data_IF_242930771658
#
_entry.id   IF_242930771658
#
_cell.length_a   1.000
_cell.length_b   1.000
_cell.length_c   1.000
_cell.angle_alpha   90.00
_cell.angle_beta   90.00
_cell.angle_gamma   90.00
#
_symmetry.space_group_name_H-M   'P 1'
#
loop_
_entity.id
_entity.type
_entity.pdbx_description
1 polymer ?
#
# COMPACT_ATOMS: atom_id res chain seq x y z
N UNK A 1 -1.93 -28.58 -41.11
CA UNK A 1 -1.01 -27.72 -40.69
C UNK A 1 -0.77 -27.20 -39.35
N UNK A 2 -0.41 -27.64 -37.95
CA UNK A 2 0.30 -27.07 -36.91
C UNK A 2 0.35 -25.70 -36.74
N UNK A 3 -0.76 -24.96 -36.59
CA UNK A 3 0.17 -23.41 -36.16
C UNK A 3 0.81 -23.37 -34.91
N UNK A 4 2.61 -23.26 -35.48
CA UNK A 4 3.59 -23.07 -34.75
C UNK A 4 2.75 -22.01 -33.58
N UNK A 5 2.62 -22.28 -32.42
CA UNK A 5 2.09 -21.40 -31.35
C UNK A 5 3.44 -20.30 -31.17
N UNK A 6 2.70 -18.89 -31.40
CA UNK A 6 3.47 -17.59 -31.31
C UNK A 6 4.44 -17.45 -30.31
N UNK A 7 5.76 -17.03 -31.07
CA UNK A 7 6.93 -17.14 -29.76
C UNK A 7 5.99 -16.04 -28.57
N UNK A 8 6.46 -16.74 -27.49
CA UNK A 8 6.07 -15.97 -26.00
C UNK A 8 7.13 -14.48 -26.13
N UNK A 9 5.98 -13.48 -26.30
CA UNK A 9 7.13 -12.05 -25.84
C UNK A 9 7.11 -11.94 -24.72
N UNK A 10 8.68 -11.79 -24.88
CA UNK A 10 9.28 -12.16 -23.15
C UNK A 10 8.84 -11.12 -22.45
N UNK A 11 8.03 -9.86 -22.73
CA UNK A 11 7.56 -9.08 -22.01
C UNK A 11 6.40 -9.76 -21.30
N UNK A 12 6.01 -10.45 -22.12
CA UNK A 12 4.76 -11.35 -21.09
C UNK A 12 5.54 -12.03 -19.75
N UNK A 13 6.24 -12.22 -19.87
CA UNK A 13 7.52 -13.43 -18.84
C UNK A 13 7.43 -12.47 -17.70
N UNK A 14 8.06 -11.43 -18.37
CA UNK A 14 8.25 -9.92 -17.43
C UNK A 14 7.37 -9.41 -16.61
N UNK A 15 6.38 -9.49 -17.11
CA UNK A 15 4.82 -8.51 -16.24
C UNK A 15 4.41 -9.82 -15.71
N UNK A 16 4.40 -10.91 -15.84
CA UNK A 16 4.04 -12.34 -14.65
C UNK A 16 4.79 -12.06 -13.49
N UNK A 17 6.38 -12.15 -13.40
CA UNK A 17 7.32 -12.28 -12.74
C UNK A 17 7.36 -10.52 -11.89
N UNK A 18 6.36 -9.45 -12.80
CA UNK A 18 6.10 -8.21 -11.76
C UNK A 18 5.46 -8.42 -10.88
N UNK A 19 3.97 -9.16 -11.27
CA UNK A 19 3.07 -9.21 -10.53
C UNK A 19 2.36 -10.37 -9.61
N UNK A 20 3.66 -10.71 -9.70
CA UNK A 20 3.83 -12.24 -9.00
C UNK A 20 5.00 -11.82 -7.78
N UNK A 21 5.82 -10.89 -7.53
CA UNK A 21 6.69 -10.76 -6.96
C UNK A 21 5.92 -10.46 -5.30
N UNK A 22 6.92 -11.01 -4.38
CA UNK A 22 6.39 -10.70 -3.31
C UNK A 22 7.08 -9.70 -2.16
N UNK A 23 8.28 -9.22 -2.70
CA UNK A 23 8.44 -8.26 -1.83
C UNK A 23 9.05 -6.85 -2.86
N UNK A 24 9.11 -5.91 -1.90
CA UNK A 24 9.24 -4.48 -2.19
C UNK A 24 10.30 -4.53 -3.33
N UNK A 25 11.79 -5.02 -3.42
CA UNK A 25 12.60 -4.89 -4.05
C UNK A 25 12.66 -5.47 -5.51
N UNK A 26 11.99 -6.61 -5.11
CA UNK A 26 11.96 -7.46 -6.65
C UNK A 26 10.50 -6.63 -7.61
N UNK A 27 9.60 -6.27 -6.91
CA UNK A 27 8.79 -5.59 -7.48
C UNK A 27 9.07 -4.30 -8.20
N UNK A 28 10.46 -3.64 -7.66
CA UNK A 28 10.79 -2.24 -8.34
C UNK A 28 11.56 -3.27 -9.32
N UNK A 29 12.47 -4.15 -9.00
CA UNK A 29 13.27 -4.70 -9.75
C UNK A 29 12.68 -5.40 -10.93
N UNK A 30 12.12 -6.01 -11.08
CA UNK A 30 11.20 -6.67 -12.13
C UNK A 30 10.78 -5.47 -13.07
N UNK A 31 10.40 -4.42 -12.40
CA UNK A 31 9.15 -3.48 -12.97
C UNK A 31 10.49 -2.66 -13.92
N UNK A 32 11.64 -2.33 -13.41
CA UNK A 32 12.49 -2.16 -13.68
C UNK A 32 13.28 -2.64 -15.32
N UNK A 33 13.07 -3.64 -15.61
CA UNK A 33 13.16 -4.93 -16.71
C UNK A 33 12.43 -5.06 -17.59
N UNK A 34 11.37 -4.99 -17.14
CA UNK A 34 9.72 -4.72 -17.73
C UNK A 34 9.81 -3.16 -18.79
N UNK A 35 9.91 -2.41 -17.96
CA UNK A 35 10.23 -0.84 -18.41
C UNK A 35 11.13 -0.71 -19.78
N UNK A 36 12.56 -1.36 -19.38
CA UNK A 36 13.54 -1.19 -20.77
C UNK A 36 13.14 -2.15 -21.20
N UNK A 37 12.78 -3.40 -21.48
CA UNK A 37 12.42 -4.46 -22.41
C UNK A 37 10.97 -3.97 -23.65
N UNK A 38 10.36 -2.54 -22.30
CA UNK A 38 9.02 -2.42 -23.18
C UNK A 38 9.59 -1.01 -24.27
N UNK A 39 10.96 -0.39 -23.87
CA UNK A 39 11.31 0.81 -24.07
C UNK A 39 10.35 2.18 -23.92
N UNK A 40 10.14 2.16 -22.64
CA UNK A 40 9.10 2.78 -21.99
C UNK A 40 9.79 3.70 -20.35
N UNK A 41 10.03 5.34 -20.64
CA UNK A 41 10.59 5.60 -19.93
C UNK A 41 9.55 6.48 -18.85
N UNK A 42 9.76 5.80 -17.25
CA UNK A 42 8.87 6.30 -16.25
C UNK A 42 9.53 8.03 -15.98
N UNK A 43 10.04 8.93 -16.48
CA UNK A 43 10.29 9.83 -16.09
C UNK A 43 9.44 11.00 -17.35
N UNK A 44 9.09 10.27 -18.62
CA UNK A 44 8.08 10.69 -19.03
C UNK A 44 6.65 10.52 -18.30
N UNK A 45 6.38 11.13 -17.03
CA UNK A 45 5.14 10.77 -16.67
C UNK A 45 3.83 11.09 -17.27
N UNK A 46 3.93 11.84 -18.28
CA UNK A 46 2.58 12.46 -19.04
C UNK A 46 1.99 11.47 -19.94
N UNK A 47 3.03 10.39 -20.15
CA UNK A 47 2.86 9.19 -21.42
C UNK A 47 2.81 8.01 -21.35
N UNK A 48 3.48 7.84 -19.83
CA UNK A 48 4.12 6.79 -19.50
C UNK A 48 3.11 5.48 -19.56
N UNK A 49 1.92 5.32 -19.00
CA UNK A 49 0.80 4.58 -18.71
C UNK A 49 0.45 4.15 -20.05
N UNK A 50 0.12 5.30 -20.73
CA UNK A 50 -0.44 4.79 -22.19
C UNK A 50 0.57 4.25 -22.94
N UNK A 51 1.88 4.81 -23.03
CA UNK A 51 3.03 4.29 -23.42
C UNK A 51 2.93 2.12 -23.19
N UNK A 52 2.89 2.19 -21.80
CA UNK A 52 3.03 1.01 -21.17
C UNK A 52 1.93 -0.08 -21.49
N UNK A 53 1.08 0.59 -21.97
CA UNK A 53 -0.40 -0.16 -22.31
C UNK A 53 -0.07 -0.59 -23.31
N UNK A 54 -0.10 0.05 -24.66
CA UNK A 54 -0.14 0.33 -25.55
C UNK A 54 1.28 -0.93 -26.34
N UNK A 55 2.03 -1.00 -25.32
CA UNK A 55 3.49 -1.59 -25.95
C UNK A 55 3.24 -3.36 -24.90
N UNK A 56 2.30 -3.32 -24.11
CA UNK A 56 2.40 -4.48 -23.16
C UNK A 56 1.02 -5.26 -23.47
N UNK A 57 0.89 -5.83 -24.95
CA UNK A 57 -0.30 -6.62 -25.83
C UNK A 57 -0.09 -7.71 -25.26
N UNK A 58 -0.18 -7.79 -23.63
CA UNK A 58 -0.42 -9.18 -23.28
C UNK A 58 -2.11 -9.28 -22.81
N UNK A 59 -3.00 -10.33 -22.57
CA UNK A 59 -4.24 -10.49 -22.78
C UNK A 59 -4.42 -10.67 -20.75
N UNK A 60 -3.40 -11.47 -20.07
CA UNK A 60 -3.44 -11.58 -18.70
C UNK A 60 -3.31 -9.62 -17.94
N UNK A 61 -3.14 -9.22 -18.84
CA UNK A 61 -2.74 -7.39 -18.44
C UNK A 61 -4.08 -6.67 -18.82
N UNK A 62 -4.85 -7.28 -19.61
CA UNK A 62 -6.29 -6.60 -20.22
C UNK A 62 -7.40 -5.69 -19.16
N UNK A 63 -7.86 -6.93 -18.10
CA UNK A 63 -8.63 -6.48 -17.11
C UNK A 63 -7.98 -5.67 -16.62
N UNK A 64 -7.14 -5.20 -16.15
CA UNK A 64 -6.31 -4.43 -14.97
C UNK A 64 -6.28 -3.24 -15.90
N UNK A 65 -6.10 -3.12 -17.47
CA UNK A 65 -5.98 -1.94 -18.22
C UNK A 65 -7.85 -1.49 -17.93
N UNK A 66 -8.53 -1.79 -18.57
CA UNK A 66 -10.04 -1.82 -18.20
C UNK A 66 -10.29 -0.85 -16.72
N UNK A 67 -10.31 -1.81 -15.71
CA UNK A 67 -9.92 -1.18 -14.52
C UNK A 67 -9.50 0.37 -14.06
N UNK A 68 -8.24 0.34 -14.72
CA UNK A 68 -7.88 1.61 -14.61
C UNK A 68 -7.79 2.95 -15.04
N UNK A 69 -8.14 2.71 -16.59
CA UNK A 69 -8.29 2.98 -17.77
C UNK A 69 -10.53 3.69 -16.89
N UNK A 70 -11.15 2.92 -16.48
CA UNK A 70 -12.19 2.96 -16.31
C UNK A 70 -12.38 4.06 -14.85
N UNK A 71 -11.36 3.60 -14.14
CA UNK A 71 -11.18 4.98 -12.85
C UNK A 71 -10.60 6.09 -13.39
N UNK A 72 -9.46 6.47 -14.17
CA UNK A 72 -9.39 7.27 -14.94
C UNK A 72 -10.47 8.65 -15.79
N UNK A 73 -11.24 7.75 -16.20
CA UNK A 73 -12.22 8.60 -16.71
C UNK A 73 -13.17 9.18 -16.49
N UNK A 74 -13.15 8.72 -14.71
CA UNK A 74 -14.46 9.80 -13.84
C UNK A 74 -14.24 11.01 -13.88
N UNK A 75 -14.90 11.92 -14.09
CA UNK A 75 -15.08 13.52 -14.70
C UNK A 75 -13.79 13.86 -13.87
N UNK A 76 -13.73 13.72 -12.42
CA UNK A 76 -13.30 14.49 -11.37
C UNK A 76 -11.62 14.68 -11.83
N UNK A 77 -10.79 13.36 -12.62
CA UNK A 77 -9.61 13.40 -13.57
C UNK A 77 -9.67 14.79 -14.15
N UNK A 78 -10.50 14.82 -14.99
CA UNK A 78 -10.55 15.45 -16.18
C UNK A 78 -9.64 15.10 -17.39
N UNK A 79 -9.47 13.94 -17.32
CA UNK A 79 -8.37 12.86 -18.09
C UNK A 79 -7.60 13.24 -18.09
N UNK A 80 -7.07 13.48 -16.54
CA UNK A 80 -5.71 13.86 -16.25
C UNK A 80 -4.91 14.71 -16.49
N UNK A 81 -5.60 15.93 -16.93
CA UNK A 81 -5.56 17.62 -16.85
C UNK A 81 -5.89 18.23 -15.64
N UNK A 82 -6.36 17.65 -14.55
CA UNK A 82 -6.83 18.54 -13.29
C UNK A 82 -5.62 18.91 -12.82
N UNK A 83 -4.24 18.07 -12.55
CA UNK A 83 -3.03 18.59 -11.63
C UNK A 83 -2.01 18.64 -12.88
N UNK A 84 -2.03 18.66 -14.02
CA UNK A 84 -0.97 17.97 -14.96
C UNK A 84 0.17 19.21 -15.11
N UNK A 85 0.58 20.31 -14.28
CA UNK A 85 1.26 21.48 -14.29
C UNK A 85 1.64 20.86 -12.36
N UNK A 86 1.24 20.20 -11.54
CA UNK A 86 1.63 19.98 -10.26
C UNK A 86 2.66 18.89 -10.25
N UNK A 87 3.40 19.17 -9.01
CA UNK A 87 4.96 18.05 -8.53
C UNK A 87 4.38 18.08 -7.43
N UNK A 88 4.15 16.68 -7.12
CA UNK A 88 3.80 16.35 -5.85
C UNK A 88 5.01 15.33 -5.17
N UNK A 89 4.97 15.44 -3.99
CA UNK A 89 6.45 14.66 -3.27
C UNK A 89 4.97 14.41 -1.60
N UNK A 90 5.12 13.27 -1.88
CA UNK A 90 4.39 12.10 -0.77
C UNK A 90 5.78 11.51 0.21
N UNK A 91 5.45 11.65 1.51
CA UNK A 91 6.10 11.48 2.15
C UNK A 91 5.59 10.11 2.84
N UNK A 92 6.27 9.02 2.48
CA UNK A 92 5.80 7.03 3.16
C UNK A 92 5.08 6.24 2.06
N UNK A 93 5.59 5.13 1.92
CA UNK A 93 4.81 4.40 1.25
C UNK A 93 3.90 3.45 1.89
N UNK A 94 3.36 4.10 2.74
CA UNK A 94 2.71 3.23 3.68
C UNK A 94 0.91 3.21 2.69
N UNK A 95 -0.25 2.28 2.98
CA UNK A 95 -1.14 2.01 2.25
C UNK A 95 -1.69 3.73 2.11
N UNK A 96 -1.76 4.19 3.10
CA UNK A 96 -2.36 5.83 2.43
C UNK A 96 -1.58 6.69 1.46
N UNK A 97 -0.29 6.42 1.78
CA UNK A 97 0.74 7.17 1.05
C UNK A 97 0.63 6.48 -0.39
N UNK A 98 0.84 5.53 -0.50
CA UNK A 98 0.51 5.19 -1.47
C UNK A 98 -0.74 5.17 -2.57
N UNK A 99 -2.01 5.00 -1.97
CA UNK A 99 -2.85 5.31 -2.36
C UNK A 99 -3.37 6.77 -2.81
N UNK A 100 -2.79 7.48 -2.11
CA UNK A 100 -2.87 9.53 -2.21
C UNK A 100 -1.99 9.75 -3.62
N UNK A 101 -0.97 8.71 -3.73
CA UNK A 101 0.01 8.99 -5.06
C UNK A 101 -0.69 8.29 -6.10
N UNK A 102 -1.27 7.38 -6.17
CA UNK A 102 -2.25 6.67 -7.41
C UNK A 102 -3.43 7.71 -7.47
N UNK A 103 -4.20 8.38 -6.79
CA UNK A 103 -5.51 9.65 -7.06
C UNK A 103 -4.44 10.59 -7.64
N UNK A 104 -3.31 10.90 -6.98
CA UNK A 104 -2.21 12.59 -7.83
C UNK A 104 -2.17 12.36 -9.20
N UNK A 105 -1.55 10.81 -9.48
CA UNK A 105 -1.21 10.06 -10.78
C UNK A 105 -2.38 10.42 -11.34
N UNK A 106 -3.54 9.87 -11.48
CA UNK A 106 -5.07 9.77 -12.14
C UNK A 106 -5.06 11.32 -12.59
N UNK A 107 -5.38 12.50 -11.44
CA UNK A 107 -5.20 13.84 -11.76
C UNK A 107 -4.21 14.44 -12.33
N UNK A 108 -3.28 13.74 -13.07
CA UNK A 108 -2.36 14.12 -13.74
C UNK A 108 -0.90 14.77 -13.57
N UNK A 109 -0.55 14.75 -11.93
CA UNK A 109 0.58 15.06 -11.78
C UNK A 109 1.72 14.32 -11.99
N UNK A 110 2.98 15.25 -11.63
CA UNK A 110 4.24 14.46 -11.35
C UNK A 110 4.27 13.69 -9.86
N UNK A 111 4.30 12.70 -9.64
CA UNK A 111 4.55 12.47 -8.27
C UNK A 111 5.54 11.74 -7.67
N UNK A 112 6.61 11.97 -7.08
CA UNK A 112 7.50 11.66 -6.36
C UNK A 112 7.14 11.06 -4.83
N UNK A 113 7.34 9.47 -4.40
CA UNK A 113 7.20 9.08 -2.93
C UNK A 113 8.33 8.40 -2.60
N UNK A 114 8.73 9.16 -1.58
CA UNK A 114 9.55 8.69 -0.61
C UNK A 114 9.71 8.05 0.69
N UNK A 115 10.67 6.73 0.60
CA UNK A 115 10.18 5.75 1.76
C UNK A 115 11.64 5.75 2.70
N UNK A 116 11.11 5.80 3.59
CA UNK A 116 12.71 5.61 4.71
C UNK A 116 13.12 3.79 4.65
N UNK A 117 12.16 3.23 4.26
CA UNK A 117 12.54 1.90 4.71
C UNK A 117 13.10 1.40 3.38
N UNK A 118 13.64 0.39 3.59
CA UNK A 118 13.67 -0.69 2.48
C UNK A 118 12.89 -1.68 1.76
N UNK A 119 12.15 -2.02 2.38
CA UNK A 119 11.39 -3.49 2.33
C UNK A 119 10.00 -3.10 3.35
N UNK A 120 9.23 -3.89 2.82
CA UNK A 120 7.82 -3.70 3.56
C UNK A 120 7.58 -5.63 4.42
N UNK A 121 7.83 -5.17 5.83
CA UNK A 121 7.90 -6.55 6.65
C UNK A 121 6.62 -6.56 8.08
N UNK A 122 5.76 -5.35 7.85
CA UNK A 122 4.75 -5.31 9.08
C UNK A 122 3.77 -6.22 8.27
N UNK A 123 3.74 -7.56 9.38
CA UNK A 123 2.67 -8.82 8.99
C UNK A 123 1.22 -8.74 9.18
N UNK A 124 1.40 -7.66 10.65
CA UNK A 124 -0.26 -7.49 11.10
C UNK A 124 -1.66 -7.01 9.98
N UNK A 125 -2.63 -7.37 10.57
CA UNK A 125 -3.61 -7.29 9.63
C UNK A 125 -4.44 -6.04 9.97
N UNK A 126 -4.76 -5.57 8.31
CA UNK A 126 -5.99 -4.68 8.55
C UNK A 126 -6.62 -4.93 8.47
N UNK A 127 -8.61 -4.22 8.79
CA UNK A 127 -9.82 -4.76 8.68
C UNK A 127 -9.83 -3.93 7.73
N UNK A 128 -10.87 -4.09 6.74
CA UNK A 128 -11.06 -3.21 5.64
C UNK A 128 -12.89 -3.32 5.20
N UNK A 129 -13.49 -2.11 5.49
CA UNK A 129 -14.27 -1.62 4.79
C UNK A 129 -15.02 -2.13 3.44
N UNK A 130 -16.07 -2.08 3.37
CA UNK A 130 -16.41 -2.85 2.36
C UNK A 130 -16.49 -1.81 0.96
N UNK A 131 -16.34 -0.26 1.45
CA UNK A 131 -15.72 0.58 0.28
C UNK A 131 -14.39 0.77 -0.06
N UNK A 132 -13.61 0.38 0.94
CA UNK A 132 -12.09 0.21 0.71
C UNK A 132 -11.68 -1.28 -0.08
N UNK A 133 -12.76 -2.15 0.07
CA UNK A 133 -12.54 -3.36 -0.71
C UNK A 133 -13.32 -3.12 -2.26
N UNK A 134 -14.47 -2.54 -2.10
CA UNK A 134 -14.48 -2.11 -3.71
C UNK A 134 -13.70 -0.81 -4.73
N UNK A 135 -12.65 -0.35 -3.86
CA UNK A 135 -11.87 0.87 -4.46
C UNK A 135 -11.07 -0.40 -4.84
N UNK A 136 -10.08 -1.37 -3.87
CA UNK A 136 -9.11 -1.59 -4.04
C UNK A 136 -9.34 -2.84 -5.29
N UNK A 137 -10.63 -3.44 -5.22
CA UNK A 137 -11.10 -3.82 -6.33
C UNK A 137 -11.26 -3.38 -7.87
N UNK A 138 -12.06 -2.22 -7.78
CA UNK A 138 -11.97 -1.72 -8.94
C UNK A 138 -10.59 -1.08 -9.61
N UNK A 139 -9.58 -1.15 -9.04
CA UNK A 139 -8.32 -0.51 -8.63
C UNK A 139 -7.54 -2.41 -9.17
N UNK A 140 -8.17 -3.44 -9.47
CA UNK A 140 -7.53 -4.58 -9.88
C UNK A 140 -6.52 -5.19 -9.00
N UNK A 141 -6.90 -5.24 -7.93
CA UNK A 141 -6.17 -5.79 -6.54
C UNK A 141 -6.30 -7.62 -6.68
N UNK A 142 -7.09 -7.78 -6.93
CA UNK A 142 -6.99 -9.35 -7.19
C UNK A 142 -6.14 -10.14 -8.48
N UNK A 143 -5.80 -9.21 -8.99
CA UNK A 143 -4.62 -8.47 -10.04
C UNK A 143 -2.97 -9.40 -9.62
N UNK A 144 -3.15 -8.45 -8.70
CA UNK A 144 -2.04 -8.54 -7.55
C UNK A 144 -1.97 -9.60 -6.52
N UNK A 145 -2.80 -9.84 -6.17
CA UNK A 145 -3.17 -10.69 -4.67
C UNK A 145 -4.18 -11.44 -5.21
N UNK A 146 -4.45 -13.18 -5.57
CA UNK A 146 -5.84 -13.85 -5.82
C UNK A 146 -6.30 -14.42 -4.96
N UNK A 147 -6.11 -13.92 -3.50
CA UNK A 147 -6.99 -14.62 -2.02
C UNK A 147 -7.70 -13.14 -1.54
N UNK A 148 -7.21 -12.03 -2.46
CA UNK A 148 -8.32 -10.42 -2.15
C UNK A 148 -9.79 -10.82 -2.11
N UNK A 149 -9.81 -10.30 -0.35
CA UNK A 149 -11.24 -10.46 -0.41
C UNK A 149 -12.00 -11.55 -0.67
N UNK A 150 -11.63 -13.07 -0.97
CA UNK A 150 -12.44 -14.01 -1.43
C UNK A 150 -13.53 -14.62 -0.56
N UNK A 151 -14.65 -15.14 -0.79
CA UNK A 151 -15.28 -15.47 0.51
C UNK A 151 -15.83 -14.49 1.39
N UNK A 152 -16.00 -14.41 2.53
CA UNK A 152 -15.96 -13.79 3.73
C UNK A 152 -14.76 -12.88 4.14
N UNK A 153 -13.74 -13.05 3.86
CA UNK A 153 -12.76 -12.67 3.90
C UNK A 153 -12.63 -10.92 3.52
N UNK A 154 -12.57 -9.96 4.99
CA UNK A 154 -12.43 -8.43 4.98
C UNK A 154 -11.37 -7.97 5.65
N UNK A 155 -10.13 -8.31 5.11
CA UNK A 155 -9.20 -7.82 5.99
C UNK A 155 -7.68 -8.50 5.00
N UNK A 156 -6.55 -7.78 5.22
CA UNK A 156 -5.12 -8.06 4.48
C UNK A 156 -4.22 -7.23 5.21
N UNK A 157 -3.04 -8.11 5.62
CA UNK A 157 -1.65 -7.60 5.97
C UNK A 157 -1.17 -6.43 5.63
N UNK A 158 -0.61 -5.64 6.22
CA UNK A 158 -0.38 -4.46 5.73
C UNK A 158 0.88 -4.58 4.25
N UNK A 159 1.52 -5.42 4.80
CA UNK A 159 2.56 -5.50 3.38
C UNK A 159 2.24 -6.50 1.96
N UNK A 160 0.95 -6.79 2.04
CA UNK A 160 0.32 -7.53 1.07
C UNK A 160 -0.22 -6.00 0.49
N UNK A 161 -1.19 -5.25 0.92
CA UNK A 161 -2.00 -3.76 0.71
C UNK A 161 -0.47 -3.06 0.23
N UNK A 162 0.72 -3.06 0.61
CA UNK A 162 1.35 -2.07 0.35
C UNK A 162 1.74 -2.65 -0.93
N UNK A 163 2.21 -3.74 -1.06
CA UNK A 163 2.81 -4.62 -2.63
C UNK A 163 1.74 -4.75 -3.53
N UNK A 164 0.10 -4.52 -3.46
CA UNK A 164 -0.94 -4.07 -4.41
C UNK A 164 -0.66 -2.74 -4.92
N UNK A 165 -0.18 -1.77 -3.72
CA UNK A 165 -0.66 -0.52 -4.21
C UNK A 165 0.81 0.26 -4.61
N UNK A 166 1.51 -0.51 -4.01
CA UNK A 166 3.16 -0.54 -4.86
C UNK A 166 3.25 -0.66 -6.34
N UNK A 167 2.61 -2.00 -6.84
CA UNK A 167 2.55 -2.23 -8.29
C UNK A 167 1.74 -1.40 -9.37
N UNK A 168 0.51 -0.65 -8.73
CA UNK A 168 -0.15 0.02 -9.44
C UNK A 168 0.29 1.14 -9.86
N UNK A 169 0.91 2.06 -8.23
CA UNK A 169 1.47 3.03 -8.44
C UNK A 169 2.76 3.30 -9.29
N UNK A 170 3.39 2.54 -9.41
CA UNK A 170 4.53 2.14 -10.54
C UNK A 170 3.78 1.90 -12.27
N UNK A 171 3.21 0.64 -12.27
CA UNK A 171 2.19 1.41 -13.46
C UNK A 171 1.71 2.49 -13.57
N UNK A 172 1.21 3.55 -12.85
CA UNK A 172 0.60 4.84 -13.64
C UNK A 172 1.42 5.81 -13.21
N UNK A 173 3.55 5.46 -12.85
CA UNK A 173 4.14 6.41 -13.59
C UNK A 173 4.45 6.85 -12.27
N UNK A 174 4.06 6.74 -10.72
CA UNK A 174 4.82 6.74 -10.01
C UNK A 174 6.03 7.08 -9.81
N UNK A 175 6.98 7.97 -9.80
CA UNK A 175 8.37 7.29 -9.02
C UNK A 175 8.39 7.68 -7.78
N UNK A 176 8.96 5.87 -7.27
CA UNK A 176 9.14 5.43 -5.67
C UNK A 176 10.70 5.07 -5.38
N UNK A 177 11.00 5.73 -4.64
CA UNK A 177 12.44 5.76 -3.51
C UNK A 177 12.21 5.45 -2.41
N UNK A 178 12.67 4.26 -2.06
CA UNK A 178 12.67 3.47 -1.03
C UNK A 178 14.16 3.28 -0.04
N UNK A 179 14.77 3.04 0.97
CA UNK A 179 15.66 3.19 1.81
C UNK A 179 15.87 4.80 1.84
N UNK A 180 15.32 5.90 1.42
CA UNK A 180 15.50 7.49 1.40
C UNK A 180 14.90 8.22 2.55
N UNK A 181 15.47 8.67 3.47
CA UNK A 181 14.89 9.63 4.91
C UNK A 181 14.85 10.39 4.74
N UNK A 182 13.40 11.46 4.70
CA UNK A 182 13.45 12.72 4.87
C UNK A 182 13.70 13.31 5.72
N UNK A 183 14.09 14.33 5.80
CA UNK A 183 14.71 14.91 7.06
C UNK A 183 14.35 16.61 7.43
N UNK A 184 14.11 17.07 6.21
CA UNK A 184 13.40 18.46 6.05
C UNK A 184 12.82 19.17 4.88
N UNK A 185 12.22 20.14 5.01
CA UNK A 185 12.14 20.79 3.64
C UNK A 185 13.00 22.18 3.59
N UNK A 186 13.59 22.02 2.35
CA UNK A 186 14.47 22.69 2.10
C UNK A 186 13.34 23.83 1.37
N UNK A 187 13.76 24.99 1.90
CA UNK A 187 12.77 26.65 1.32
C UNK A 187 13.52 27.11 -0.20
N UNK A 188 12.65 27.77 -1.11
CA UNK A 188 13.00 27.96 -2.31
C UNK A 188 14.31 29.46 -2.30
N UNK A 189 14.92 29.53 -2.83
CA UNK A 189 16.45 30.20 -2.99
C UNK A 189 16.36 30.48 -4.51
N UNK A 190 16.61 31.91 -4.81
CA UNK A 190 16.74 32.41 -5.80
C UNK A 190 15.86 31.92 -7.09
N UNK A 191 16.41 30.98 -7.95
CA UNK A 191 15.43 30.61 -8.97
C UNK A 191 15.11 28.88 -8.50
N UNK A 192 15.13 28.64 -7.79
CA UNK A 192 14.96 27.16 -7.56
C UNK A 192 13.63 26.78 -6.39
N UNK A 193 13.05 26.14 -6.71
CA UNK A 193 11.74 25.89 -5.81
C UNK A 193 11.55 25.20 -4.52
N UNK A 194 10.84 24.69 -4.02
CA UNK A 194 10.85 24.04 -2.52
C UNK A 194 11.39 22.74 -3.06
N UNK A 195 12.19 21.91 -2.40
CA UNK A 195 13.27 21.27 -1.99
C UNK A 195 12.62 19.87 -0.80
N UNK A 196 13.19 18.95 -1.09
CA UNK A 196 13.45 17.94 -0.03
C UNK A 196 14.79 17.81 0.44
N UNK A 197 15.35 17.84 2.10
CA UNK A 197 16.32 17.64 2.62
C UNK A 197 16.34 16.18 2.74
N UNK A 198 17.08 14.87 2.02
CA UNK A 198 17.02 13.56 2.21
C UNK A 198 18.50 13.04 2.89
N UNK A 199 18.51 11.72 3.32
CA UNK A 199 19.09 11.25 3.32
C UNK A 199 19.50 9.50 2.50
N UNK A 200 20.13 8.88 1.86
CA UNK A 200 21.90 10.31 1.69
C UNK A 200 21.58 11.27 0.65
N UNK A 201 22.23 12.54 0.88
CA UNK A 201 22.01 13.77 0.33
C UNK A 201 22.51 13.69 -1.31
N UNK A 202 23.15 13.14 -1.52
CA UNK A 202 23.40 12.81 -3.07
C UNK A 202 22.29 11.52 -3.33
N UNK A 203 21.39 11.53 -2.90
CA UNK A 203 20.04 10.84 -4.04
C UNK A 203 19.57 12.36 -4.66
N UNK A 204 19.30 11.24 -6.05
CA UNK A 204 18.79 12.19 -7.05
C UNK A 204 17.39 13.28 -6.73
N UNK A 205 16.73 12.32 -5.65
CA UNK A 205 15.34 13.08 -5.35
C UNK A 205 15.31 14.35 -4.64
N UNK A 206 16.81 14.95 -4.11
CA UNK A 206 17.28 15.93 -3.40
C UNK A 206 17.31 17.17 -3.93
N UNK A 207 16.86 16.92 -5.87
CA UNK A 207 17.31 17.70 -6.66
C UNK A 207 15.62 17.93 -6.96
N UNK A 208 14.76 16.82 -6.62
CA UNK A 208 13.34 17.44 -7.19
C UNK A 208 12.50 19.19 -6.42
N UNK A 209 12.45 19.73 -6.92
CA UNK A 209 11.34 20.50 -6.94
C UNK A 209 10.06 20.09 -6.70
N UNK A 210 9.05 20.58 -5.82
CA UNK A 210 7.68 20.44 -5.92
C UNK A 210 6.97 21.68 -5.13
N UNK A 211 5.44 21.63 -5.68
CA UNK A 211 4.65 22.80 -5.18
C UNK A 211 3.36 21.95 -4.40
N UNK A 212 3.56 21.03 -4.42
CA UNK A 212 2.37 19.75 -3.56
C UNK A 212 3.41 19.12 -2.49
N UNK A 213 3.08 19.40 -1.56
CA UNK A 213 3.85 18.18 -0.44
C UNK A 213 2.77 17.66 0.67
N UNK A 214 2.60 16.33 1.05
CA UNK A 214 1.67 15.37 1.44
C UNK A 214 2.69 14.38 2.03
N UNK A 215 2.16 14.37 3.85
CA UNK A 215 2.86 13.83 4.76
C UNK A 215 2.01 12.90 5.09
N UNK A 216 2.61 11.60 4.56
CA UNK A 216 2.28 10.33 5.22
C UNK A 216 2.50 9.11 5.63
N UNK A 217 3.95 9.78 6.55
CA UNK A 217 4.72 8.69 7.06
C UNK A 217 4.17 8.29 8.19
N UNK A 218 3.33 8.16 8.34
CA UNK A 218 2.76 7.83 9.77
C UNK A 218 2.57 8.77 11.34
N UNK A 219 2.17 8.40 12.15
CA UNK A 219 1.91 9.45 13.45
C UNK A 219 2.86 9.95 14.31
N UNK A 220 4.43 9.76 13.25
CA UNK A 220 5.26 10.27 14.22
C UNK A 220 6.43 11.32 13.35
N UNK A 221 5.91 11.69 11.63
CA UNK A 221 6.17 12.25 10.56
C UNK A 221 5.27 13.46 10.72
N UNK A 222 4.90 14.44 10.95
CA UNK A 222 4.36 15.59 11.40
C UNK A 222 5.26 17.01 11.03
N UNK A 223 5.39 17.19 9.71
CA UNK A 223 5.72 18.25 9.29
C UNK A 223 5.58 19.54 10.41
N UNK A 224 6.86 20.41 10.48
CA UNK A 224 6.33 21.24 11.04
C UNK A 224 5.15 22.73 10.74
N UNK A 225 4.78 22.99 11.67
CA UNK A 225 3.50 24.25 11.15
C UNK A 225 2.12 23.27 11.75
N UNK A 226 2.14 22.13 11.80
CA UNK A 226 1.08 21.41 11.99
C UNK A 226 0.96 21.26 13.64
N UNK A 227 0.03 21.46 14.13
CA UNK A 227 -0.37 21.18 15.65
C UNK A 227 -1.38 19.93 15.83
N UNK A 228 -0.41 18.73 16.63
CA UNK A 228 -0.92 18.04 17.38
C UNK A 228 -1.78 17.74 18.14
N UNK A 229 -2.96 16.99 18.55
CA UNK A 229 -3.50 17.25 19.67
C UNK A 229 -3.61 15.90 20.43
N UNK A 230 -3.04 15.49 21.39
CA UNK A 230 -3.12 14.32 21.82
C UNK A 230 -4.42 14.34 22.87
N UNK A 231 -4.67 13.50 23.19
CA UNK A 231 -6.10 13.16 24.35
C UNK A 231 -5.51 12.13 24.85
N UNK A 232 -4.91 11.88 26.11
CA UNK A 232 -4.96 10.74 27.15
C UNK A 232 -5.99 10.40 28.12
N UNK A 233 -6.27 8.86 27.44
CA UNK A 233 -7.48 8.19 28.18
C UNK A 233 -6.87 7.29 29.16
N UNK A 234 -7.29 6.66 29.64
CA UNK A 234 -7.32 5.70 30.65
C UNK A 234 -6.07 4.40 29.77
N UNK A 235 -5.20 4.17 31.07
CA UNK A 235 -4.09 3.20 30.15
C UNK A 235 -4.43 2.13 29.42
N UNK A 236 -3.44 1.62 27.87
CA UNK A 236 -4.70 0.32 27.28
C UNK A 236 -3.26 0.30 26.50
N UNK A 237 -2.37 -1.08 27.25
CA UNK A 237 -1.61 -1.85 26.30
C UNK A 237 -2.18 -2.83 25.35
N UNK A 238 -1.85 -2.22 23.69
CA UNK A 238 -2.80 -3.48 22.82
C UNK A 238 -1.24 -4.22 22.44
N UNK A 239 -1.47 -5.70 22.55
CA UNK A 239 -0.33 -6.56 22.14
C UNK A 239 -1.09 -7.61 20.86
N UNK A 240 -0.20 -7.55 19.50
CA UNK A 240 -0.65 -8.19 18.35
C UNK A 240 0.60 -9.88 18.68
N UNK A 241 -0.17 -10.78 18.12
CA UNK A 241 0.47 -11.82 17.84
C UNK A 241 0.44 -12.26 15.93
N UNK A 242 1.52 -12.54 15.65
CA UNK A 242 1.18 -13.31 14.72
C UNK A 242 1.55 -15.10 14.44
N UNK A 243 0.89 -15.92 14.19
CA UNK A 243 1.31 -17.22 13.89
C UNK A 243 1.15 -17.88 12.41
N UNK A 244 2.32 -18.59 12.13
CA UNK A 244 2.71 -19.29 11.08
C UNK A 244 0.93 -19.70 10.40
N UNK A 245 0.53 -19.78 9.63
CA UNK A 245 -0.55 -20.28 8.81
C UNK A 245 -0.14 -21.54 7.74
N UNK A 246 -0.79 -22.98 8.11
CA UNK A 246 0.17 -23.78 7.07
C UNK A 246 -0.89 -23.92 6.08
N UNK A 247 -2.36 -23.27 6.08
CA UNK A 247 -3.35 -23.57 5.14
C UNK A 247 -3.81 -24.78 5.32
N UNK A 248 -3.72 -25.90 6.18
CA UNK A 248 -3.89 -26.88 5.80
C UNK A 248 -5.68 -26.88 6.53
N UNK A 249 -6.47 -27.98 6.37
CA UNK A 249 -8.59 -28.10 6.20
C UNK A 249 -8.58 -28.12 7.64
N UNK A 250 -7.49 -28.30 8.57
CA UNK A 250 -8.06 -27.93 10.11
C UNK A 250 -7.79 -26.56 10.74
N UNK A 251 -6.47 -25.86 9.79
CA UNK A 251 -6.88 -24.39 9.97
C UNK A 251 -7.84 -23.72 9.54
N UNK A 252 -8.66 -24.23 8.60
CA UNK A 252 -9.28 -22.92 7.91
C UNK A 252 -10.64 -23.56 7.99
N UNK A 253 -10.75 -24.66 9.02
CA UNK A 253 -12.34 -24.51 9.87
C UNK A 253 -12.24 -23.43 10.91
N UNK A 254 -11.13 -23.18 11.61
CA UNK A 254 -11.40 -22.38 12.96
C UNK A 254 -12.26 -20.61 12.46
N UNK A 255 -13.22 -20.88 12.99
CA UNK A 255 -13.79 -19.28 12.60
C UNK A 255 -13.05 -18.36 13.23
N UNK A 256 -13.15 -17.00 12.68
CA UNK A 256 -12.48 -15.74 12.61
C UNK A 256 -12.89 -15.12 13.92
N UNK A 257 -12.48 -14.21 14.79
CA UNK A 257 -13.25 -13.45 15.45
C UNK A 257 -13.29 -12.08 15.50
N UNK A 258 -14.11 -11.51 15.29
CA UNK A 258 -14.65 -10.20 14.12
C UNK A 258 -14.98 -9.14 15.52
N UNK A 259 -13.81 -9.56 16.80
CA UNK A 259 -13.80 -8.60 17.82
C UNK A 259 -14.91 -9.19 18.86
N UNK A 260 -14.17 -8.86 19.92
CA UNK A 260 -14.99 -10.05 21.31
C UNK A 260 -14.93 -8.71 22.62
N UNK A 261 -15.57 -7.86 22.56
CA UNK A 261 -15.45 -6.99 24.07
C UNK A 261 -15.51 -7.81 25.52
N UNK A 262 -14.76 -7.62 26.35
CA UNK A 262 -15.96 -7.36 27.52
C UNK A 262 -16.89 -7.45 28.08
N UNK A 263 -17.77 -5.91 28.09
CA UNK A 263 -18.68 -5.61 27.93
C UNK A 263 -19.70 -6.79 27.43
N UNK A 264 -19.56 -7.47 26.88
CA UNK A 264 -20.60 -8.21 25.95
C UNK A 264 -20.37 -9.71 26.15
N UNK A 265 -19.01 -9.39 26.34
CA UNK A 265 -19.18 -11.29 26.64
C UNK A 265 -18.17 -11.43 27.69
N UNK A 266 -18.68 -11.22 28.58
CA UNK A 266 -17.77 -11.64 29.82
C UNK A 266 -17.94 -12.82 30.42
N UNK A 267 -18.79 -14.18 30.19
CA UNK A 267 -18.38 -15.24 30.55
C UNK A 267 -17.04 -15.51 29.79
N UNK A 268 -16.99 -15.47 28.80
CA UNK A 268 -15.60 -15.71 28.13
C UNK A 268 -14.22 -15.63 28.29
N UNK A 269 -14.43 -14.04 28.81
CA UNK A 269 -12.92 -13.58 29.95
C UNK A 269 -12.84 -13.59 30.83
N UNK A 270 -14.37 -14.47 31.99
CA UNK A 270 -13.92 -14.87 32.82
C UNK A 270 -13.19 -16.15 32.93
N UNK A 271 -13.52 -17.02 32.17
CA UNK A 271 -13.34 -18.51 31.92
C UNK A 271 -11.87 -17.91 31.51
N UNK A 272 -11.20 -17.42 30.53
CA UNK A 272 -9.93 -17.36 30.34
C UNK A 272 -9.25 -17.03 31.31
N UNK A 273 -9.37 -15.75 32.20
CA UNK A 273 -8.96 -15.52 33.48
C UNK A 273 -8.78 -16.76 34.30
N UNK A 274 -9.59 -17.45 34.74
CA UNK A 274 -9.76 -18.66 35.74
C UNK A 274 -8.75 -19.52 34.51
N UNK A 275 -8.73 -20.34 33.89
CA UNK A 275 -7.72 -21.09 33.48
C UNK A 275 -6.06 -20.78 32.84
N UNK A 276 -6.25 -19.25 32.79
CA UNK A 276 -4.61 -18.98 32.39
C UNK A 276 -3.98 -18.41 33.61
N UNK A 277 -4.82 -17.94 34.67
CA UNK A 277 -4.43 -17.05 35.53
C UNK A 277 -3.39 -15.65 35.37
N UNK A 278 -3.81 -15.22 34.38
CA UNK A 278 -3.60 -13.38 34.22
C UNK A 278 -4.06 -12.85 34.67
N UNK A 279 -3.22 -12.92 35.99
CA UNK A 279 -3.30 -12.01 36.83
C UNK A 279 -3.70 -10.25 36.61
N UNK A 280 -4.81 -9.73 36.39
CA UNK A 280 -5.33 -8.54 36.20
C UNK A 280 -6.10 -7.86 37.03
N UNK A 281 -5.63 -7.92 38.17
CA UNK A 281 -6.13 -7.07 39.52
C UNK A 281 -6.28 -5.53 39.12
N UNK A 282 -7.88 -5.35 38.37
CA UNK A 282 -7.83 -4.14 37.92
C UNK A 282 -8.86 -4.26 37.04
N UNK A 283 -9.70 -3.49 36.57
CA UNK A 283 -11.38 -3.45 36.11
C UNK A 283 -10.93 -3.64 34.66
N UNK A 284 -10.62 -4.99 34.09
CA UNK A 284 -9.54 -4.79 33.08
C UNK A 284 -10.86 -5.00 32.16
N UNK A 285 -11.51 -4.00 30.97
CA UNK A 285 -12.52 -3.92 29.81
C UNK A 285 -11.51 -4.61 29.04
N UNK A 286 -11.23 -5.67 28.74
CA UNK A 286 -10.72 -6.66 27.44
C UNK A 286 -11.17 -6.56 26.28
N UNK A 287 -10.49 -6.12 25.35
CA UNK A 287 -11.34 -6.26 24.57
C UNK A 287 -10.53 -6.71 23.31
N UNK A 288 -10.86 -8.17 22.55
CA UNK A 288 -10.33 -8.54 21.68
C UNK A 288 -10.85 -7.88 20.10
N UNK A 289 -9.37 -6.93 19.44
CA UNK A 289 -10.03 -7.07 17.73
C UNK A 289 -9.44 -7.91 16.95
N UNK A 290 -10.30 -7.91 15.58
CA UNK A 290 -10.20 -9.20 14.93
C UNK A 290 -8.67 -8.43 14.61
N UNK A 291 -8.27 -9.98 14.14
CA UNK A 291 -7.98 -10.62 12.53
C UNK A 291 -7.53 -11.96 12.72
N UNK A 292 -8.25 -12.46 11.39
CA UNK A 292 -8.54 -13.66 11.05
C UNK A 292 -7.20 -14.86 11.76
N UNK A 293 -7.55 -16.50 11.69
CA UNK A 293 -7.24 -17.54 11.80
C UNK A 293 -5.85 -17.74 12.73
N UNK A 294 -5.49 -16.71 13.22
CA UNK A 294 -3.97 -16.64 14.14
C UNK A 294 -3.49 -15.68 14.46
N UNK A 295 -4.53 -14.96 14.88
CA UNK A 295 -4.27 -13.59 15.95
C UNK A 295 -5.16 -13.59 16.68
N UNK A 296 -4.72 -13.21 18.14
CA UNK A 296 -5.51 -12.87 19.53
C UNK A 296 -4.70 -11.21 19.90
N UNK A 297 -6.06 -10.29 19.57
CA UNK A 297 -5.16 -9.15 19.95
C UNK A 297 -5.31 -8.80 21.73
N UNK A 298 -4.49 -9.27 22.48
CA UNK A 298 -5.25 -9.28 24.09
C UNK A 298 -4.35 -6.86 24.41
N UNK A 299 -6.00 -6.56 24.51
CA UNK A 299 -5.69 -5.47 25.47
C UNK A 299 -5.96 -5.68 27.02
N UNK A 300 -4.21 -5.58 27.33
CA UNK A 300 -4.61 -5.53 29.04
C UNK A 300 -4.32 -3.79 29.38
N UNK A 301 -5.57 -3.77 30.39
CA UNK A 301 -5.22 -2.06 30.99
C UNK A 301 -4.56 -2.38 31.87
#
# INVERSE_FOLDING_TARGET
MVKEADPVDPSHALFDRFVQAQTCKETQQNFIELCRHLEVEPRDYKHFYSKLKDRLNYWKAKDLWQKIDKRGAHPDYEQGQACHQNKCLVLGAGPCGLRTAIELALLGAQVVVLEKRSSFTRNNVLHLWLYTIRDLLNLGAKKFYGRFCSGSIHHISIRQLQLILLKLALILGVEVHTGVTFEGLQEPSGSTGWRAQVSPASHTAAAFEFDVFISAGGGRCVPDGFKIKELRGKLAIGITANFVNRHTKQEAQVQEISGVARIYNQQFFQALQSEIGTDSQGDTSGVFQPISNSHLHLQTH
#
